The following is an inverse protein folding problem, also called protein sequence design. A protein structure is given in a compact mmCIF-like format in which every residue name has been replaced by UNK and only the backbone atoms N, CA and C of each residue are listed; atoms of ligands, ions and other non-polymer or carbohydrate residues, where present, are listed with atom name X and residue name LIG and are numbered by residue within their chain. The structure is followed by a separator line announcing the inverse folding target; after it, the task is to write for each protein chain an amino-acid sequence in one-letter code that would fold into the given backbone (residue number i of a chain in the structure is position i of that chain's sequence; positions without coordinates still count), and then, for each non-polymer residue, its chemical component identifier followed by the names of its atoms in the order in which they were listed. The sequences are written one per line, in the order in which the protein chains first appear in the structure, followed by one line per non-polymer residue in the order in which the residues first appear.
data_IF_793581407432
#
_entry.id   IF_793581407432
#
_cell.length_a   1.000
_cell.length_b   1.000
_cell.length_c   1.000
_cell.angle_alpha   90.00
_cell.angle_beta   90.00
_cell.angle_gamma   90.00
#
_symmetry.space_group_name_H-M   'P 1'
#
loop_
_entity.id
_entity.type
_entity.pdbx_description
1 polymer ?
#
# COMPACT_ATOMS: atom_id res chain seq x y z
N UNK A 1 14.25 3.75 2.79
CA UNK A 1 15.21 3.47 1.82
C UNK A 1 13.79 2.22 1.41
N UNK A 2 12.53 2.67 0.30
CA UNK A 2 11.48 1.55 -0.01
C UNK A 2 11.21 2.34 -1.40
N UNK A 3 11.86 3.16 -1.86
CA UNK A 3 12.18 3.37 -3.62
C UNK A 3 12.98 2.98 -4.49
N UNK A 4 13.36 1.25 -4.21
CA UNK A 4 14.16 0.81 -5.00
C UNK A 4 13.99 -0.33 -4.99
N UNK A 5 13.05 -0.98 -4.53
CA UNK A 5 12.14 -2.22 -5.12
C UNK A 5 10.78 -2.15 -5.18
N UNK A 6 10.45 -3.20 -6.51
CA UNK A 6 8.56 -2.82 -6.95
C UNK A 6 7.92 -3.25 -5.54
N UNK A 7 7.27 -2.48 -4.96
CA UNK A 7 6.50 -2.77 -3.81
C UNK A 7 4.93 -2.41 -4.64
N UNK A 8 3.33 -3.38 -4.07
CA UNK A 8 2.48 -3.13 -3.62
C UNK A 8 1.48 -3.08 -3.01
N UNK A 9 0.41 -2.39 -3.00
CA UNK A 9 -0.12 -2.27 -2.12
C UNK A 9 -1.86 -2.49 -2.16
N UNK A 10 -2.95 -2.99 -2.57
CA UNK A 10 -3.98 -3.63 -2.90
C UNK A 10 -5.05 -2.72 -2.06
N UNK A 11 -6.06 -1.93 -2.62
CA UNK A 11 -7.10 -1.61 -2.41
C UNK A 11 -8.11 -2.22 -1.77
N UNK A 12 -8.06 -3.92 -2.50
CA UNK A 12 -9.44 -4.63 -1.97
C UNK A 12 -9.07 -6.24 -2.31
N UNK A 13 -9.13 -6.89 -2.02
CA UNK A 13 -9.04 -8.26 -1.92
C UNK A 13 -9.00 -8.96 -3.60
N UNK A 14 -9.90 -8.40 -4.45
CA UNK A 14 -9.98 -8.95 -5.45
C UNK A 14 -8.37 -8.20 -6.31
N UNK A 15 -8.18 -6.95 -5.88
CA UNK A 15 -7.16 -6.17 -6.33
C UNK A 15 -6.10 -6.92 -5.96
N UNK A 16 -6.07 -7.68 -4.89
CA UNK A 16 -4.48 -8.61 -4.05
C UNK A 16 -4.34 -9.38 -5.40
N UNK A 17 -5.53 -10.30 -5.25
CA UNK A 17 -5.62 -11.62 -6.03
C UNK A 17 -4.82 -11.26 -7.55
N UNK A 18 -5.19 -10.14 -8.36
CA UNK A 18 -4.54 -9.85 -9.44
C UNK A 18 -3.02 -9.67 -9.71
N UNK A 19 -3.07 -8.46 -8.49
CA UNK A 19 -1.65 -7.92 -8.15
C UNK A 19 -0.55 -9.51 -8.04
N UNK A 20 -1.10 -9.97 -7.09
CA UNK A 20 0.20 -11.25 -6.84
C UNK A 20 0.28 -12.13 -8.20
N UNK A 21 -0.22 -12.32 -8.97
CA UNK A 21 0.05 -12.96 -10.42
C UNK A 21 0.75 -11.68 -11.35
N UNK A 22 0.64 -10.63 -11.72
CA UNK A 22 1.26 -9.77 -12.10
C UNK A 22 2.40 -9.62 -11.16
N UNK A 23 2.74 -9.85 -9.93
CA UNK A 23 4.04 -9.25 -9.29
C UNK A 23 4.92 -10.49 -9.74
N UNK A 24 4.60 -11.77 -9.77
CA UNK A 24 5.53 -12.76 -10.34
C UNK A 24 6.03 -12.77 -11.77
N UNK A 25 4.91 -12.15 -12.90
CA UNK A 25 5.28 -11.81 -13.69
C UNK A 25 6.41 -10.61 -13.91
N UNK A 26 6.35 -9.90 -13.05
CA UNK A 26 6.97 -8.20 -12.83
C UNK A 26 8.49 -9.14 -12.49
N UNK A 27 8.58 -9.81 -11.38
CA UNK A 27 9.64 -10.35 -10.12
C UNK A 27 10.65 -11.19 -11.36
N UNK A 28 9.58 -12.04 -12.82
CA UNK A 28 10.63 -12.79 -13.52
C UNK A 28 11.06 -11.73 -14.35
N UNK A 29 10.09 -11.01 -15.33
CA UNK A 29 10.79 -9.99 -16.39
C UNK A 29 11.98 -8.62 -15.68
N UNK A 30 12.24 -8.70 -14.61
CA UNK A 30 12.92 -7.63 -13.85
C UNK A 30 14.02 -8.54 -13.05
N UNK A 31 13.82 -9.51 -12.95
CA UNK A 31 14.65 -10.60 -11.92
C UNK A 31 14.80 -9.96 -10.64
N UNK A 32 14.04 -9.35 -9.91
CA UNK A 32 13.71 -8.84 -8.78
C UNK A 32 12.93 -9.36 -7.83
N UNK A 33 12.73 -8.94 -6.63
CA UNK A 33 12.20 -9.50 -5.68
C UNK A 33 10.91 -8.41 -5.69
N UNK A 34 9.08 -8.64 -5.79
CA UNK A 34 8.30 -7.81 -5.48
C UNK A 34 7.39 -7.79 -4.38
N UNK A 35 7.22 -6.84 -2.91
CA UNK A 35 6.92 -6.41 -2.21
C UNK A 35 5.13 -6.58 -1.85
N UNK A 36 4.28 -7.63 -1.78
CA UNK A 36 3.03 -6.88 -1.30
C UNK A 36 2.70 -6.49 0.02
N UNK A 37 2.78 -5.35 0.00
CA UNK A 37 1.97 -4.65 1.81
C UNK A 37 0.74 -5.28 2.04
N UNK A 38 0.09 -6.33 2.67
CA UNK A 38 -1.21 -5.90 2.84
C UNK A 38 -1.60 -5.23 4.66
N UNK A 39 -2.21 -4.64 4.60
CA UNK A 39 -2.61 -4.11 5.58
C UNK A 39 -3.50 -5.04 6.66
N UNK A 40 -3.51 -5.21 8.16
CA UNK A 40 -4.17 -5.71 9.30
C UNK A 40 -5.68 -5.77 8.46
N UNK A 41 -6.20 -4.57 8.51
CA UNK A 41 -7.71 -4.89 8.02
C UNK A 41 -7.96 -5.53 6.77
N UNK A 42 -7.13 -5.42 5.68
CA UNK A 42 -7.23 -6.33 4.72
C UNK A 42 -7.23 -7.87 4.83
N UNK A 43 -6.21 -8.02 5.65
CA UNK A 43 -5.61 -9.34 5.98
C UNK A 43 -6.70 -10.22 6.51
N UNK A 44 -7.73 -9.17 7.51
CA UNK A 44 -8.38 -9.90 8.14
C UNK A 44 -9.86 -9.76 7.74
N UNK A 45 -10.17 -9.43 6.73
CA UNK A 45 -11.58 -8.57 5.72
C UNK A 45 -11.88 -10.02 5.04
N UNK A 46 -12.82 -10.16 4.37
CA UNK A 46 -13.16 -11.22 3.72
C UNK A 46 -14.42 -10.53 2.54
N UNK A 47 -13.74 -11.13 1.25
CA UNK A 47 -15.08 -10.85 -0.01
C UNK A 47 -15.20 -11.65 -0.65
N UNK A 48 -16.09 -11.61 -1.41
CA UNK A 48 -16.09 -12.49 -3.06
C UNK A 48 -15.23 -11.64 -3.78
N UNK A 49 -14.40 -12.81 -4.84
CA UNK A 49 -13.03 -12.76 -5.59
C UNK A 49 -13.32 -13.27 -6.66
N UNK A 50 -13.55 -13.02 -7.90
CA UNK A 50 -13.52 -13.62 -8.94
C UNK A 50 -12.20 -14.31 -9.71
N UNK A 51 -12.41 -15.54 -9.70
CA UNK A 51 -11.35 -16.35 -9.62
C UNK A 51 -11.12 -16.72 -11.51
N UNK A 52 -9.91 -15.72 -12.32
CA UNK A 52 -9.38 -16.41 -13.45
C UNK A 52 -9.05 -17.51 -13.88
N UNK A 53 -8.73 -17.80 -14.85
CA UNK A 53 -8.21 -19.24 -15.53
C UNK A 53 -7.15 -19.71 -14.95
N UNK A 54 -7.05 -20.61 -14.30
CA UNK A 54 -5.40 -21.03 -13.76
C UNK A 54 -4.53 -20.31 -15.33
N UNK A 55 -3.17 -20.12 -14.80
CA UNK A 55 -1.94 -19.78 -15.40
C UNK A 55 -1.08 -20.88 -15.45
N UNK A 56 -0.69 -21.33 -16.42
CA UNK A 56 0.45 -22.35 -17.06
C UNK A 56 1.59 -22.03 -16.66
N UNK A 57 2.22 -23.08 -15.53
CA UNK A 57 3.35 -22.74 -15.52
C UNK A 57 4.59 -22.75 -16.10
N UNK A 58 5.41 -21.27 -15.44
CA UNK A 58 6.82 -20.90 -16.47
C UNK A 58 7.50 -21.79 -16.62
N UNK A 59 7.95 -21.72 -17.49
CA UNK A 59 9.65 -22.97 -17.57
C UNK A 59 10.55 -22.77 -16.67
N UNK A 60 11.30 -23.09 -16.00
CA UNK A 60 12.37 -23.09 -15.07
C UNK A 60 13.56 -23.12 -16.06
N UNK A 61 14.10 -22.10 -15.29
CA UNK A 61 15.12 -22.24 -15.46
C UNK A 61 16.41 -21.91 -14.53
N UNK A 62 17.67 -22.51 -14.74
CA UNK A 62 18.26 -22.23 -13.67
C UNK A 62 18.87 -20.53 -14.42
N UNK A 63 19.65 -19.51 -12.81
CA UNK A 63 19.40 -18.39 -13.33
C UNK A 63 20.96 -18.66 -14.22
N UNK A 64 21.14 -17.70 -15.60
CA UNK A 64 22.26 -17.41 -16.21
C UNK A 64 23.50 -17.04 -15.72
N UNK A 65 23.05 -16.13 -14.75
CA UNK A 65 23.97 -15.43 -14.21
C UNK A 65 23.93 -15.74 -12.54
N UNK A 66 24.01 -17.01 -11.80
CA UNK A 66 23.84 -17.24 -10.37
C UNK A 66 24.74 -16.54 -9.37
N UNK A 67 26.29 -15.77 -9.75
CA UNK A 67 25.99 -14.99 -8.59
C UNK A 67 25.28 -13.26 -8.28
N UNK A 68 24.64 -13.05 -9.37
CA UNK A 68 23.09 -12.23 -9.17
C UNK A 68 22.34 -12.47 -7.99
N UNK A 69 22.60 -13.72 -7.44
CA UNK A 69 21.54 -13.79 -6.35
C UNK A 69 22.27 -14.07 -4.83
N UNK A 70 24.00 -13.72 -4.70
CA UNK A 70 24.71 -13.57 -4.04
C UNK A 70 25.08 -12.59 -3.36
N UNK A 71 24.91 -12.55 -2.12
CA UNK A 71 24.52 -11.02 -1.49
C UNK A 71 26.25 -10.93 -0.71
N UNK A 72 27.06 -10.76 -2.10
CA UNK A 72 28.48 -10.34 -1.61
C UNK A 72 28.80 -8.81 -1.98
N UNK A 73 29.57 -8.02 -1.42
CA UNK A 73 30.01 -6.63 -1.64
C UNK A 73 30.37 -6.24 -3.22
N UNK A 74 31.12 -7.39 -3.66
CA UNK A 74 31.73 -6.97 -4.68
C UNK A 74 30.31 -7.36 -5.75
N UNK A 75 29.56 -8.08 -5.73
CA UNK A 75 28.51 -8.71 -6.90
C UNK A 75 27.19 -7.56 -6.38
N UNK A 76 26.96 -6.91 -4.91
CA UNK A 76 25.82 -6.03 -4.79
C UNK A 76 26.30 -4.78 -5.62
N UNK A 77 28.07 -4.44 -5.38
CA UNK A 77 27.75 -3.11 -6.40
C UNK A 77 27.82 -3.51 -7.71
N UNK A 78 27.74 -3.84 -8.32
CA UNK A 78 27.26 -4.18 -9.92
C UNK A 78 25.77 -3.97 -9.56
N UNK A 79 25.08 -5.23 -9.01
CA UNK A 79 23.66 -5.05 -8.85
C UNK A 79 23.22 -3.53 -8.82
N UNK A 80 23.72 -2.97 -7.80
CA UNK A 80 23.06 -1.47 -7.10
C UNK A 80 23.13 -0.59 -8.45
N UNK A 81 24.46 -0.70 -9.26
CA UNK A 81 24.22 0.38 -10.73
C UNK A 81 23.15 -0.18 -11.65
N UNK A 82 22.96 -1.66 -11.81
CA UNK A 82 21.76 -2.15 -12.61
C UNK A 82 20.30 -1.47 -12.04
N UNK A 83 19.85 -1.25 -10.70
CA UNK A 83 19.13 -0.95 -10.07
C UNK A 83 19.03 0.28 -10.32
N UNK A 84 20.27 1.38 -10.26
CA UNK A 84 19.66 2.82 -10.24
C UNK A 84 19.31 3.11 -11.83
N UNK A 85 19.49 2.33 -12.84
CA UNK A 85 18.89 2.31 -14.21
C UNK A 85 17.48 1.79 -14.37
N UNK A 86 17.37 0.84 -13.59
CA UNK A 86 15.73 -0.56 -14.05
C UNK A 86 15.12 0.57 -12.69
N UNK A 87 15.56 1.72 -12.12
CA UNK A 87 14.49 2.19 -11.24
C UNK A 87 13.48 3.23 -12.05
N UNK A 88 14.15 3.86 -13.00
CA UNK A 88 13.51 4.56 -13.74
C UNK A 88 12.68 3.59 -14.88
N UNK A 89 12.53 2.70 -15.03
CA UNK A 89 11.36 1.49 -16.02
C UNK A 89 10.50 1.44 -14.95
N UNK A 90 10.73 1.10 -13.60
CA UNK A 90 9.94 1.11 -12.65
C UNK A 90 8.80 2.24 -12.34
N UNK A 91 9.56 3.37 -12.33
CA UNK A 91 8.86 4.41 -12.32
C UNK A 91 7.85 4.82 -13.31
N UNK A 92 8.28 3.87 -14.54
CA UNK A 92 7.52 4.44 -15.82
C UNK A 92 5.94 3.42 -16.13
N UNK A 93 6.38 2.10 -15.50
CA UNK A 93 5.40 0.97 -14.85
C UNK A 93 4.61 1.42 -13.91
N UNK A 94 4.91 1.85 -12.79
CA UNK A 94 4.07 2.48 -12.07
C UNK A 94 3.27 3.84 -12.70
N UNK A 95 3.65 4.89 -13.38
CA UNK A 95 2.82 5.67 -13.79
C UNK A 95 1.72 5.18 -14.80
N UNK A 96 1.92 3.87 -15.94
CA UNK A 96 1.35 3.55 -16.58
C UNK A 96 0.49 2.46 -16.00
N UNK A 97 0.35 1.80 -14.71
CA UNK A 97 0.10 0.91 -13.95
C UNK A 97 -1.98 0.42 -14.17
N UNK A 98 -2.56 -0.18 -14.25
CA UNK A 98 -3.97 0.13 -14.20
C UNK A 98 -4.20 0.32 -12.75
N UNK A 99 -3.58 0.03 -11.51
CA UNK A 99 -3.53 0.10 -10.69
C UNK A 99 -3.81 1.28 -9.61
N UNK A 100 -2.78 1.73 -10.24
CA UNK A 100 -2.76 3.69 -9.98
C UNK A 100 -3.25 4.10 -11.28
N UNK A 101 -4.65 4.91 -10.39
CA UNK A 101 -5.74 6.20 -10.92
C UNK A 101 -5.37 7.03 -10.82
N UNK A 102 -5.52 8.38 -11.70
CA UNK A 102 -5.94 9.61 -11.59
C UNK A 102 -7.34 10.28 -11.97
N UNK A 103 -8.56 9.96 -11.12
CA UNK A 103 -9.80 10.27 -11.06
C UNK A 103 -9.84 11.80 -11.38
N UNK A 104 -10.25 12.50 -11.92
CA UNK A 104 -10.30 13.95 -12.39
C UNK A 104 -11.45 14.01 -11.59
N UNK A 105 -11.56 15.70 -10.90
CA UNK A 105 -12.76 16.21 -9.90
C UNK A 105 -12.67 17.54 -10.45
N UNK A 106 -13.91 18.14 -9.93
CA UNK A 106 -14.70 19.35 -10.50
C UNK A 106 -13.81 20.17 -9.34
N UNK A 107 -13.70 20.33 -8.50
CA UNK A 107 -12.89 20.68 -6.74
C UNK A 107 -11.66 20.80 -6.96
N UNK A 108 -10.89 21.90 -7.53
CA UNK A 108 -9.27 22.17 -7.26
C UNK A 108 -8.71 22.47 -5.70
N UNK A 109 -9.73 23.08 -5.18
CA UNK A 109 -9.23 23.12 -4.00
C UNK A 109 -8.12 22.34 -2.99
N UNK A 110 -8.15 21.05 -2.57
CA UNK A 110 -7.51 20.46 -2.52
C UNK A 110 -7.83 18.98 -3.65
N UNK A 111 -6.61 18.32 -3.81
CA UNK A 111 -6.02 16.74 -4.58
C UNK A 111 -5.82 15.74 -3.32
N UNK A 112 -6.40 14.72 -3.69
CA UNK A 112 -6.50 13.68 -2.76
C UNK A 112 -5.36 12.41 -3.00
N UNK A 113 -4.45 11.95 -2.34
CA UNK A 113 -3.99 10.62 -2.66
C UNK A 113 -3.71 9.39 -1.88
N UNK A 114 -4.47 8.68 -1.94
CA UNK A 114 -4.63 7.85 -1.32
C UNK A 114 -4.25 6.47 -2.16
N UNK A 115 -3.35 5.88 -0.53
CA UNK A 115 -2.68 4.65 -0.99
C UNK A 115 -3.32 3.78 -0.33
N UNK A 116 -3.32 2.18 -1.23
CA UNK A 116 -3.75 1.31 -1.17
C UNK A 116 -5.45 1.21 -0.66
N UNK A 117 -5.44 0.71 0.93
CA UNK A 117 -6.84 0.46 1.01
C UNK A 117 -7.49 1.79 1.58
N UNK A 118 -6.62 2.72 2.02
CA UNK A 118 -7.24 4.03 2.41
C UNK A 118 -7.89 4.85 0.93
N UNK A 119 -7.63 4.65 -0.28
CA UNK A 119 -8.64 4.69 -1.23
C UNK A 119 -10.41 4.41 -1.04
N UNK A 120 -10.40 3.15 -0.33
CA UNK A 120 -11.88 3.53 -0.01
C UNK A 120 -12.52 4.01 0.96
N UNK A 121 -11.65 4.11 2.61
CA UNK A 121 -12.00 5.05 2.93
C UNK A 121 -12.46 6.60 2.10
N UNK A 122 -12.01 6.95 1.05
CA UNK A 122 -12.37 8.32 0.12
C UNK A 122 -13.32 7.95 -0.26
N UNK A 123 -13.64 6.88 -0.98
CA UNK A 123 -15.00 6.47 -1.63
C UNK A 123 -15.83 6.08 -0.88
N UNK A 124 -15.95 5.66 0.23
CA UNK A 124 -17.00 5.82 1.15
C UNK A 124 -17.50 6.73 1.52
N UNK A 125 -17.00 7.71 1.99
CA UNK A 125 -17.33 9.40 1.94
C UNK A 125 -18.29 10.24 1.02
N UNK A 126 -17.96 9.67 -0.65
CA UNK A 126 -18.46 9.98 -1.41
C UNK A 126 -18.95 8.97 -2.20
N UNK A 127 -20.63 8.43 -1.81
CA UNK A 127 -21.18 7.61 -2.58
C UNK A 127 -21.40 7.53 -3.90
N UNK A 128 -21.31 8.99 -4.23
CA UNK A 128 -22.34 9.24 -5.71
C UNK A 128 -20.49 10.20 -6.38
N UNK A 129 -19.64 10.07 -5.63
CA UNK A 129 -18.37 10.74 -6.60
C UNK A 129 -17.73 11.97 -5.88
N UNK A 130 -16.77 11.59 -5.62
CA UNK A 130 -15.99 12.77 -5.30
C UNK A 130 -15.58 13.61 -5.59
N UNK A 131 -15.94 14.79 -5.23
CA UNK A 131 -15.97 16.40 -5.89
C UNK A 131 -14.01 16.65 -6.35
N UNK A 132 -13.22 16.22 -5.35
CA UNK A 132 -11.68 16.07 -5.47
C UNK A 132 -11.44 15.58 -6.79
N UNK A 133 -10.59 15.73 -7.15
CA UNK A 133 -8.79 15.15 -7.58
C UNK A 133 -8.48 13.78 -7.21
N UNK A 134 -8.47 12.97 -6.88
CA UNK A 134 -8.10 11.31 -6.31
C UNK A 134 -6.85 10.37 -6.91
N UNK A 135 -6.17 10.79 -6.70
CA UNK A 135 -4.77 10.06 -7.08
C UNK A 135 -4.93 8.50 -6.09
N UNK A 136 -5.51 7.16 -6.96
CA UNK A 136 -4.88 6.00 -5.95
C UNK A 136 -3.51 5.54 -6.30
N UNK A 137 -2.60 4.87 -5.35
CA UNK A 137 -1.31 4.49 -5.55
C UNK A 137 -1.90 2.80 -5.04
N UNK A 138 -1.40 2.19 -5.67
CA UNK A 138 -1.22 0.85 -5.51
C UNK A 138 -0.05 -0.02 -5.66
N UNK A 139 0.57 0.55 -6.94
CA UNK A 139 2.15 0.21 -7.23
C UNK A 139 2.56 1.09 -7.12
N UNK A 140 4.38 1.51 -6.78
CA UNK A 140 5.20 1.72 -6.48
C UNK A 140 6.33 1.28 -7.37
N UNK A 141 7.65 1.80 -7.33
CA UNK A 141 7.80 3.27 -7.17
C UNK A 141 6.79 4.20 -7.34
N UNK A 142 6.64 5.47 -6.18
CA UNK A 142 5.65 6.66 -6.73
C UNK A 142 5.98 7.12 -7.62
N UNK A 143 4.01 7.26 -8.84
CA UNK A 143 4.23 7.72 -10.02
C UNK A 143 4.43 9.05 -9.67
N UNK A 144 5.76 9.69 -9.80
CA UNK A 144 6.16 10.99 -10.11
C UNK A 144 5.22 11.56 -10.64
N UNK A 145 5.27 11.81 -12.50
CA UNK A 145 4.13 12.33 -13.03
C UNK A 145 2.87 12.45 -12.53
N UNK A 146 2.44 11.50 -12.26
CA UNK A 146 1.19 11.59 -11.78
C UNK A 146 0.86 12.57 -10.15
N UNK A 147 1.64 12.54 -9.40
CA UNK A 147 1.71 13.36 -8.35
C UNK A 147 2.30 14.92 -8.78
N UNK A 148 3.22 15.35 -9.60
CA UNK A 148 3.15 16.64 -10.00
C UNK A 148 2.48 17.42 -10.72
N UNK A 149 2.03 16.42 -11.74
CA UNK A 149 -0.08 16.76 -12.01
C UNK A 149 -0.79 17.51 -11.19
N UNK A 150 -1.03 16.52 -10.29
CA UNK A 150 -2.32 17.21 -9.09
C UNK A 150 -1.18 18.38 -8.20
N UNK A 151 -0.34 18.17 -7.94
CA UNK A 151 0.04 19.17 -7.73
C UNK A 151 0.66 20.55 -8.20
N UNK A 152 0.28 20.33 -9.62
CA UNK A 152 0.12 21.50 -10.26
C UNK A 152 -1.61 22.13 -10.52
N UNK A 153 -1.90 21.31 -10.36
CA UNK A 153 -3.77 21.13 -10.59
C UNK A 153 -4.23 21.95 -9.67
N UNK A 154 -4.10 21.27 -8.10
CA UNK A 154 -4.71 21.61 -6.90
C UNK A 154 -3.80 22.47 -5.79
N UNK A 155 -4.92 23.59 -4.83
CA UNK A 155 -4.36 24.22 -4.29
C UNK A 155 -3.41 23.76 -3.05
N UNK A 156 -3.57 22.54 -2.78
CA UNK A 156 -3.12 21.66 -1.39
C UNK A 156 -3.38 20.05 -1.95
N UNK A 157 -2.49 19.32 -1.14
CA UNK A 157 -2.67 17.78 -0.87
C UNK A 157 -2.99 16.98 0.27
N UNK A 158 -3.98 16.14 -0.07
CA UNK A 158 -4.37 15.47 1.29
C UNK A 158 -3.97 13.89 1.04
N UNK A 159 -3.02 13.35 1.67
CA UNK A 159 -2.33 12.24 1.90
C UNK A 159 -2.80 10.96 2.61
N UNK A 160 -3.55 10.24 2.09
CA UNK A 160 -4.17 9.11 2.51
C UNK A 160 -3.66 8.21 2.64
N UNK A 161 -2.58 7.61 3.94
CA UNK A 161 -2.22 6.61 3.64
C UNK A 161 -1.61 5.75 5.52
N UNK A 162 -1.79 4.45 5.04
CA UNK A 162 -1.83 3.86 6.73
C UNK A 162 -0.43 3.59 6.82
N UNK A 163 -0.23 3.40 8.30
CA UNK A 163 0.79 3.36 9.18
C UNK A 163 1.53 4.41 9.36
N UNK A 164 3.09 4.01 8.27
CA UNK A 164 4.29 5.41 9.01
C UNK A 164 3.85 6.64 7.81
N UNK A 165 3.44 7.73 7.46
CA UNK A 165 3.52 8.54 6.50
C UNK A 165 4.83 8.37 5.31
N UNK A 166 4.76 7.46 5.00
CA UNK A 166 5.95 7.61 3.93
C UNK A 166 5.99 8.24 2.80
N UNK A 167 4.68 8.21 1.97
CA UNK A 167 4.28 8.88 1.10
C UNK A 167 4.39 10.66 1.27
N UNK A 168 3.88 11.21 2.18
CA UNK A 168 3.92 12.27 2.62
C UNK A 168 5.21 12.80 2.80
N UNK A 169 6.03 11.97 4.03
CA UNK A 169 7.64 12.41 3.68
C UNK A 169 8.34 12.56 2.20
N UNK A 170 7.91 11.33 1.12
CA UNK A 170 8.42 11.43 0.06
C UNK A 170 7.93 12.52 -0.84
N UNK A 171 6.96 13.10 -0.75
CA UNK A 171 6.26 14.10 -1.36
C UNK A 171 6.35 15.40 -0.99
N UNK A 172 6.92 15.44 -0.37
CA UNK A 172 7.44 16.75 0.69
C UNK A 172 8.78 17.09 0.49
N UNK A 173 9.51 15.83 -0.06
CA UNK A 173 11.13 16.62 -0.57
C UNK A 173 11.22 16.34 -2.15
N UNK A 174 9.55 15.63 -2.58
CA UNK A 174 9.72 15.73 -4.48
C UNK A 174 9.07 17.18 -4.99
N UNK A 175 8.10 17.96 -4.10
CA UNK A 175 7.51 18.94 -4.39
C UNK A 175 8.60 20.29 -4.01
N UNK A 176 9.38 20.45 -5.08
CA UNK A 176 10.09 21.85 -4.79
C UNK A 176 9.12 23.24 -4.67
N UNK A 177 7.74 23.24 -4.76
CA UNK A 177 6.99 23.97 -4.57
C UNK A 177 6.45 24.26 -3.05
N UNK A 178 6.00 25.36 -2.56
CA UNK A 178 5.26 25.68 -1.27
C UNK A 178 3.52 25.33 -1.39
N UNK A 179 3.09 24.22 -2.03
CA UNK A 179 2.19 23.60 -1.81
C UNK A 179 1.74 22.92 -0.45
N UNK A 180 1.22 23.42 -0.06
CA UNK A 180 -0.05 22.90 1.38
C UNK A 180 0.02 21.43 1.26
N UNK A 181 0.77 20.65 1.95
CA UNK A 181 0.74 18.90 2.09
C UNK A 181 0.21 18.56 3.40
N UNK A 182 -1.15 17.74 3.56
CA UNK A 182 -2.04 17.77 4.65
C UNK A 182 -1.95 16.20 5.08
N UNK A 183 -1.94 16.19 5.74
CA UNK A 183 -1.86 14.43 6.11
C UNK A 183 -1.72 14.38 7.77
N UNK A 184 -0.75 12.63 8.13
CA UNK A 184 -0.54 12.19 9.25
C UNK A 184 0.49 13.14 10.27
N UNK A 185 1.51 13.59 8.85
CA UNK A 185 2.48 14.67 9.84
C UNK A 185 2.01 15.90 10.14
N UNK A 186 1.20 16.60 9.39
CA UNK A 186 0.74 17.92 9.40
C UNK A 186 -1.03 18.07 10.71
N UNK A 187 -1.02 16.82 11.28
CA UNK A 187 -2.23 16.37 11.86
C UNK A 187 -3.67 16.09 11.74
N UNK A 188 -3.55 16.50 10.45
CA UNK A 188 -5.27 16.22 9.58
C UNK A 188 -5.92 15.18 9.59
N UNK A 189 -4.82 13.70 10.05
CA UNK A 189 -5.12 12.55 10.22
C UNK A 189 -4.46 11.99 11.35
N UNK A 190 -5.39 11.12 12.29
CA UNK A 190 -4.63 10.56 13.60
C UNK A 190 -2.93 10.17 13.15
N UNK A 191 -1.86 10.38 14.09
CA UNK A 191 -0.60 9.93 13.54
C UNK A 191 -0.02 8.54 13.61
N UNK A 192 -1.09 7.53 14.60
CA UNK A 192 -1.09 6.62 15.06
C UNK A 192 -2.50 5.55 14.68
N UNK A 193 -2.65 4.88 15.17
CA UNK A 193 -3.82 3.70 14.82
C UNK A 193 -4.17 3.69 13.21
N UNK A 194 -5.15 2.91 13.25
CA UNK A 194 -6.03 2.36 12.11
C UNK A 194 -6.54 3.73 11.18
N UNK A 195 -6.77 4.07 10.19
CA UNK A 195 -7.64 5.17 9.79
C UNK A 195 -8.80 4.43 9.09
N UNK A 196 -10.00 4.82 9.58
CA UNK A 196 -11.38 4.97 9.61
C UNK A 196 -11.52 5.90 8.29
N UNK A 197 -13.08 5.34 7.78
CA UNK A 197 -13.95 6.47 6.44
C UNK A 197 -13.99 7.79 8.14
N UNK A 198 -14.21 7.20 8.64
CA UNK A 198 -14.77 8.89 9.96
C UNK A 198 -13.27 9.10 10.41
N UNK A 199 -12.36 8.98 10.59
CA UNK A 199 -11.51 10.01 10.67
C UNK A 199 -10.72 10.79 9.16
N UNK A 200 -10.76 9.68 8.31
CA UNK A 200 -10.41 10.39 7.26
C UNK A 200 -11.65 11.24 6.32
N UNK A 201 -13.01 11.28 7.06
CA UNK A 201 -13.38 12.42 6.58
C UNK A 201 -13.92 13.73 7.57
N UNK A 202 -13.33 13.81 8.66
CA UNK A 202 -12.73 15.02 9.44
C UNK A 202 -11.67 15.78 8.68
N UNK A 203 -10.55 15.20 7.57
CA UNK A 203 -9.91 15.64 6.87
C UNK A 203 -10.06 16.03 5.51
N UNK A 204 -10.93 15.36 5.07
CA UNK A 204 -11.90 16.19 4.02
C UNK A 204 -13.00 17.44 4.08
N UNK A 205 -13.01 17.60 5.73
CA UNK A 205 -13.69 18.69 5.85
C UNK A 205 -15.42 18.74 6.13
N UNK A 206 -15.81 17.80 5.85
CA UNK A 206 -17.19 16.91 5.77
C UNK A 206 -17.54 16.89 7.20
N UNK A 207 -19.01 17.04 7.97
CA UNK A 207 -19.15 17.27 9.34
C UNK A 207 -19.47 15.44 9.77
N UNK A 208 -19.58 15.34 11.11
CA UNK A 208 -18.77 13.76 11.61
C UNK A 208 -20.02 13.04 11.74
N UNK A 209 -20.01 11.87 11.15
CA UNK A 209 -21.14 11.27 11.31
C UNK A 209 -21.51 10.82 12.45
N UNK A 210 -23.16 10.93 13.08
CA UNK A 210 -23.33 10.15 14.30
C UNK A 210 -22.89 8.14 13.98
N UNK A 211 -22.42 8.20 15.44
CA UNK A 211 -22.37 6.72 15.30
C UNK A 211 -22.69 5.93 15.85
N UNK A 212 -23.69 4.67 15.01
CA UNK A 212 -24.46 4.14 16.36
C UNK A 212 -23.30 2.93 17.14
N UNK A 213 -24.37 2.96 18.53
CA UNK A 213 -23.85 2.28 19.50
C UNK A 213 -23.21 0.90 19.20
N UNK A 214 -21.77 0.07 19.31
CA UNK A 214 -21.65 -0.91 18.76
C UNK A 214 -22.48 -1.96 19.35
N UNK A 215 -23.15 -3.18 18.65
CA UNK A 215 -23.78 -3.87 18.94
C UNK A 215 -23.80 -4.98 20.32
N UNK A 216 -24.40 -4.93 21.71
CA UNK A 216 -24.23 -5.68 22.52
C UNK A 216 -24.02 -7.57 21.91
N UNK A 217 -23.73 -7.86 20.93
CA UNK A 217 -23.39 -9.26 20.28
C UNK A 217 -22.19 -8.81 19.68
N UNK A 218 -21.34 -8.28 19.79
CA UNK A 218 -19.98 -7.65 19.11
C UNK A 218 -18.76 -8.15 20.82
N UNK A 219 -17.95 -9.13 20.60
CA UNK A 219 -17.22 -9.66 21.24
C UNK A 219 -16.02 -9.28 20.99
N UNK A 220 -15.20 -8.97 21.97
CA UNK A 220 -13.76 -8.64 21.75
C UNK A 220 -13.14 -9.58 21.27
N UNK A 221 -12.28 -9.83 20.15
CA UNK A 221 -11.40 -10.99 19.60
C UNK A 221 -9.97 -10.68 19.87
N UNK A 222 -9.36 -10.43 21.09
CA UNK A 222 -8.25 -10.42 21.26
C UNK A 222 -7.16 -11.51 20.53
N UNK A 223 -5.98 -11.23 20.03
CA UNK A 223 -4.85 -11.71 19.23
C UNK A 223 -5.03 -12.97 19.86
N UNK A 224 -4.98 -14.30 19.36
CA UNK A 224 -5.25 -16.00 20.05
C UNK A 224 -4.20 -16.46 18.68
N UNK A 225 -3.51 -17.33 19.41
CA UNK A 225 -2.83 -18.53 18.38
C UNK A 225 -4.17 -19.32 17.90
N UNK A 226 -4.11 -19.60 15.98
CA UNK A 226 -4.39 -20.62 15.73
C UNK A 226 -5.00 -21.89 16.02
N UNK A 227 -6.07 -22.94 16.52
CA UNK A 227 -6.04 -24.12 16.48
C UNK A 227 -5.09 -24.93 15.59
N UNK A 228 -3.97 -25.86 15.81
CA UNK A 228 -3.50 -26.52 15.11
C UNK A 228 -1.97 -25.27 14.62
N UNK A 229 -1.62 -24.06 15.20
CA UNK A 229 -0.79 -23.35 14.89
C UNK A 229 0.57 -24.11 15.43
N UNK A 230 1.98 -24.27 15.03
CA UNK A 230 2.89 -24.61 15.65
C UNK A 230 3.87 -23.61 16.66
N UNK A 231 3.31 -22.72 16.43
CA UNK A 231 3.53 -21.91 17.73
C UNK A 231 2.85 -21.76 18.88
N UNK A 232 1.79 -22.20 18.82
CA UNK A 232 1.27 -22.91 20.33
C UNK A 232 1.85 -23.50 20.81
N UNK A 233 2.15 -24.45 20.34
CA UNK A 233 3.25 -25.71 20.91
C UNK A 233 4.40 -25.31 21.44
N UNK A 234 5.13 -24.33 20.30
CA UNK A 234 5.80 -23.73 21.22
C UNK A 234 5.73 -23.19 22.36
N UNK A 235 4.88 -22.50 22.33
CA UNK A 235 4.24 -21.29 23.98
C UNK A 235 3.95 -22.79 25.38
N UNK A 236 3.15 -23.84 24.61
CA UNK A 236 3.26 -24.65 25.52
C UNK A 236 4.42 -25.38 26.59
N UNK A 237 5.46 -25.90 25.31
CA UNK A 237 6.41 -26.28 25.66
C UNK A 237 6.76 -25.04 27.03
N UNK A 238 6.97 -24.02 26.54
CA UNK A 238 8.03 -22.97 27.04
C UNK A 238 7.52 -22.59 28.66
N UNK A 239 5.83 -22.44 28.27
CA UNK A 239 5.60 -22.54 29.64
C UNK A 239 5.22 -24.00 30.70
N UNK A 240 5.42 -24.75 29.95
CA UNK A 240 5.99 -25.72 31.14
C UNK A 240 6.82 -26.33 31.22
N UNK A 241 8.09 -25.86 31.08
CA UNK A 241 9.76 -25.71 31.00
C UNK A 241 9.75 -24.77 32.04
N UNK A 242 9.00 -23.47 32.24
CA UNK A 242 8.78 -22.73 33.39
C UNK A 242 7.63 -22.49 34.62
N UNK A 243 7.23 -23.50 34.37
CA UNK A 243 6.24 -24.01 35.77
C UNK A 243 7.33 -25.02 36.67
N UNK A 244 8.04 -25.49 35.77
CA UNK A 244 8.74 -26.85 36.48
C UNK A 244 10.47 -26.33 37.20
N UNK A 245 10.09 -24.78 36.70
CA UNK A 245 11.67 -24.46 37.22
C UNK A 245 11.31 -23.16 38.03
#
# INVERSE_FOLDING_TARGET
RQGWTENTEPASQQEAYEMIGEAFDFSEKYQIPVLMRVTTRMAHSRAVVEIGEPRQQNTLHYPERPRQWILMPGNSRVRYKTLIEENKLFEQEAEHSRHNRYIDGPDKSMGIIACGLAYNYIMENFPEGCPFPVLKISQYPLPTALVQRMASECRSLLIVEEGQPLVEEMIRGLLGTPIPVKGRLSGELPRTGELTPDNVRGALGLPRRESEAASQLTMPRPPALCQGCGHRDVYTALNDVLREH
#
